data_IF_801116109150
#
_entry.id   IF_801116109150
#
_cell.length_a   1.000
_cell.length_b   1.000
_cell.length_c   1.000
_cell.angle_alpha   90.00
_cell.angle_beta   90.00
_cell.angle_gamma   90.00
#
_symmetry.space_group_name_H-M   'P 1'
#
loop_
_entity.id
_entity.type
_entity.pdbx_description
1 polymer ?
#
# COMPACT_ATOMS: atom_id res chain seq x y z
N UNK A 1 -13.47 -3.37 14.13
CA UNK A 1 -11.76 -2.21 14.08
C UNK A 1 -10.94 -3.27 15.06
N UNK A 2 -9.49 -3.14 14.17
CA UNK A 2 -8.57 -3.75 14.23
C UNK A 2 -7.70 -4.07 15.40
N UNK A 3 -8.02 -3.00 16.70
CA UNK A 3 -7.87 -3.31 18.08
C UNK A 3 -8.72 -2.56 19.25
N UNK A 4 -9.16 -3.04 20.49
CA UNK A 4 -10.40 -3.22 21.31
C UNK A 4 -9.52 -1.53 21.99
N UNK A 5 -8.30 -1.33 22.06
CA UNK A 5 -7.70 0.00 22.80
C UNK A 5 -6.54 0.69 21.74
N UNK A 6 -6.59 0.56 20.47
CA UNK A 6 -5.89 1.23 19.38
C UNK A 6 -4.19 0.91 19.45
N UNK A 7 -3.37 1.88 19.04
CA UNK A 7 -2.20 1.41 19.10
C UNK A 7 -1.36 2.49 19.87
N UNK A 8 -0.33 2.49 20.80
CA UNK A 8 0.44 3.20 21.68
C UNK A 8 1.62 3.51 20.47
N UNK A 9 2.15 4.44 20.17
CA UNK A 9 3.67 3.95 19.34
C UNK A 9 4.48 4.71 20.53
N UNK A 10 4.05 5.74 21.31
CA UNK A 10 5.48 6.14 21.87
C UNK A 10 6.25 7.41 21.23
N UNK A 11 5.87 7.74 20.00
CA UNK A 11 6.85 8.69 19.57
C UNK A 11 6.35 10.05 19.89
N UNK A 12 7.56 11.17 20.04
CA UNK A 12 7.23 12.12 20.14
C UNK A 12 6.50 12.94 18.63
N UNK A 13 5.81 13.96 18.81
CA UNK A 13 4.80 14.63 18.30
C UNK A 13 5.29 16.03 17.48
N UNK A 14 5.52 16.43 16.36
CA UNK A 14 5.37 17.22 15.56
C UNK A 14 5.31 18.19 16.49
N UNK A 15 6.22 19.55 16.40
CA UNK A 15 5.43 20.95 16.77
C UNK A 15 4.86 21.78 15.45
N UNK A 16 3.67 20.89 14.80
CA UNK A 16 3.59 21.78 13.31
C UNK A 16 3.61 23.27 13.01
N UNK A 17 3.54 24.19 14.44
CA UNK A 17 3.28 25.43 14.30
C UNK A 17 5.14 26.11 14.36
N UNK A 18 5.90 25.59 14.47
CA UNK A 18 7.19 25.72 14.88
C UNK A 18 7.67 25.46 13.79
N UNK A 19 7.48 23.84 12.78
CA UNK A 19 7.63 23.94 11.89
C UNK A 19 7.29 24.82 10.68
N UNK A 20 5.96 25.25 10.60
CA UNK A 20 5.41 26.19 9.47
C UNK A 20 6.35 27.81 9.84
N UNK A 21 6.64 28.20 10.73
CA UNK A 21 7.45 29.46 11.45
C UNK A 21 8.97 29.31 10.90
N UNK A 22 9.43 28.23 10.14
CA UNK A 22 10.40 27.93 9.70
C UNK A 22 10.15 27.37 8.31
N UNK A 23 9.44 27.54 7.73
CA UNK A 23 9.00 27.15 6.06
C UNK A 23 9.52 25.60 6.07
N UNK A 24 8.72 24.70 6.89
CA UNK A 24 9.00 23.19 6.95
C UNK A 24 10.17 22.83 6.35
N UNK A 25 11.04 23.85 6.53
CA UNK A 25 12.91 23.24 6.11
C UNK A 25 13.39 21.78 6.61
N UNK A 26 12.99 21.34 7.93
CA UNK A 26 13.07 20.12 8.32
C UNK A 26 12.90 18.79 7.50
N UNK A 27 11.33 19.08 7.12
CA UNK A 27 10.40 18.08 6.12
C UNK A 27 11.15 18.46 4.52
N UNK A 28 11.17 19.16 4.11
CA UNK A 28 11.94 19.29 3.04
C UNK A 28 13.52 18.42 3.02
N UNK A 29 14.47 18.89 4.09
CA UNK A 29 15.58 18.03 4.13
C UNK A 29 15.57 17.06 4.26
N UNK A 30 14.43 16.37 4.88
CA UNK A 30 14.30 14.53 5.16
C UNK A 30 13.91 14.05 3.69
N UNK A 31 13.20 15.01 2.76
CA UNK A 31 12.48 14.07 1.68
C UNK A 31 13.39 14.29 0.96
N UNK A 32 14.36 15.35 0.23
CA UNK A 32 15.58 15.83 -0.22
C UNK A 32 16.71 14.63 0.01
N UNK A 33 17.06 14.43 1.19
CA UNK A 33 17.60 13.37 1.27
C UNK A 33 17.06 11.90 1.34
N UNK A 34 16.06 11.85 1.18
CA UNK A 34 15.30 10.05 0.99
C UNK A 34 15.56 10.22 -0.34
N UNK A 35 14.80 11.32 -0.94
CA UNK A 35 15.35 11.23 -3.10
C UNK A 35 16.69 10.86 -3.22
N UNK A 36 18.09 11.23 -2.39
CA UNK A 36 18.95 10.32 -2.51
C UNK A 36 19.19 8.81 -2.70
N UNK A 37 18.38 8.17 -1.95
CA UNK A 37 18.35 7.02 -1.89
C UNK A 37 17.61 6.37 -2.49
N UNK A 38 16.57 6.91 -3.16
CA UNK A 38 15.08 5.86 -3.62
C UNK A 38 14.28 6.61 -4.65
N UNK A 39 14.01 6.23 -5.68
CA UNK A 39 13.64 7.20 -6.36
C UNK A 39 11.98 7.45 -6.10
N UNK A 40 10.94 6.83 -5.09
CA UNK A 40 10.33 6.97 -4.90
C UNK A 40 10.01 6.50 -3.57
N UNK A 41 8.55 7.73 -2.42
CA UNK A 41 8.68 7.74 -0.94
C UNK A 41 7.57 6.90 -0.47
N UNK A 42 7.53 5.70 0.42
CA UNK A 42 6.14 5.24 0.55
C UNK A 42 5.77 6.39 1.98
N UNK A 43 4.84 7.42 2.13
CA UNK A 43 5.53 8.06 3.38
C UNK A 43 4.44 7.19 3.92
N UNK A 44 5.01 6.71 5.44
CA UNK A 44 3.81 5.64 6.10
C UNK A 44 3.39 7.36 7.15
N UNK A 45 1.70 6.36 7.60
CA UNK A 45 0.39 7.31 8.19
C UNK A 45 0.62 8.42 7.62
N UNK A 46 0.38 8.22 6.38
CA UNK A 46 -0.63 9.66 5.36
C UNK A 46 -1.38 10.43 5.88
N UNK A 47 -2.14 9.77 6.68
CA UNK A 47 -3.62 10.52 7.18
C UNK A 47 -2.81 11.60 8.94
N UNK A 48 -1.90 11.13 9.08
CA UNK A 48 -1.15 11.80 10.10
C UNK A 48 -0.92 13.11 9.82
N UNK A 49 -0.79 14.11 7.99
CA UNK A 49 -0.38 15.05 7.51
C UNK A 49 -1.65 16.04 7.60
N UNK A 50 -3.01 15.32 7.44
CA UNK A 50 -5.02 15.77 7.74
C UNK A 50 -4.54 16.26 9.09
N UNK A 51 -4.56 15.13 9.98
CA UNK A 51 -4.90 15.12 11.44
C UNK A 51 -3.76 13.61 11.92
N UNK A 52 -3.51 14.06 13.26
CA UNK A 52 -2.80 13.20 14.23
C UNK A 52 -3.53 12.93 15.37
N UNK A 53 -3.33 11.66 16.20
CA UNK A 53 -4.13 11.31 17.06
C UNK A 53 -2.93 11.51 18.18
N UNK A 54 -3.28 12.57 19.37
CA UNK A 54 -2.38 12.93 19.90
C UNK A 54 -2.73 12.46 21.43
N UNK A 55 -1.61 11.72 22.27
CA UNK A 55 -1.95 10.97 23.07
C UNK A 55 -1.10 11.30 24.64
N UNK A 56 -1.92 11.99 25.38
CA UNK A 56 -0.97 12.93 26.79
C UNK A 56 0.47 11.58 27.22
N UNK A 57 1.11 11.99 27.21
CA UNK A 57 2.36 11.29 27.92
C UNK A 57 2.47 10.29 29.12
N UNK A 58 2.10 9.51 29.49
CA UNK A 58 2.06 8.28 30.69
C UNK A 58 0.71 8.01 30.90
N UNK A 59 -0.27 7.50 29.65
CA UNK A 59 -1.35 7.02 29.14
C UNK A 59 -0.43 5.41 28.35
N UNK A 60 -1.15 3.90 29.30
CA UNK A 60 -0.83 2.80 28.84
C UNK A 60 -1.72 2.49 27.57
N UNK A 61 -2.99 3.52 27.27
CA UNK A 61 -3.40 3.26 26.07
C UNK A 61 -3.62 4.20 24.92
N UNK A 62 -3.98 3.91 23.67
CA UNK A 62 -4.21 4.86 22.43
C UNK A 62 -5.85 5.35 23.09
N UNK A 63 -6.43 5.06 24.16
CA UNK A 63 -7.82 5.46 24.22
C UNK A 63 -7.84 7.02 24.49
N UNK A 64 -7.47 7.66 25.16
CA UNK A 64 -7.28 8.79 26.06
C UNK A 64 -6.86 10.12 25.08
N UNK A 65 -6.79 9.68 23.75
CA UNK A 65 -6.48 10.80 23.11
C UNK A 65 -7.20 11.44 22.12
N UNK A 66 -6.79 11.88 21.17
CA UNK A 66 -7.55 13.21 20.75
C UNK A 66 -7.23 13.47 19.29
N UNK A 67 -8.10 13.80 18.54
CA UNK A 67 -7.52 14.55 16.93
C UNK A 67 -6.95 15.81 16.70
N UNK A 68 -5.77 15.84 16.24
CA UNK A 68 -5.35 17.13 15.84
C UNK A 68 -4.56 17.57 14.60
N UNK A 69 -5.35 18.56 14.46
CA UNK A 69 -5.00 19.19 12.35
C UNK A 69 -3.59 19.23 12.62
N UNK A 70 -3.06 18.70 11.16
CA UNK A 70 -1.52 19.11 10.94
C UNK A 70 -1.70 20.41 9.51
N UNK A 71 -1.16 20.81 9.71
CA UNK A 71 -0.97 21.53 8.30
C UNK A 71 -0.91 20.89 6.95
N UNK A 72 -0.93 19.66 6.74
CA UNK A 72 -0.20 18.58 5.49
C UNK A 72 -0.42 19.50 4.31
N UNK A 73 -1.30 20.29 3.74
CA UNK A 73 -1.22 21.08 2.41
C UNK A 73 -0.18 22.33 2.46
N UNK A 74 -0.35 22.99 3.23
CA UNK A 74 1.18 23.96 3.48
C UNK A 74 2.42 23.56 3.73
N UNK A 75 2.40 22.06 4.65
CA UNK A 75 3.48 21.42 3.95
C UNK A 75 3.94 20.88 2.74
N UNK A 76 3.13 20.02 2.42
CA UNK A 76 3.65 20.00 0.81
C UNK A 76 3.53 20.66 -0.51
N UNK A 77 2.90 21.46 -0.26
CA UNK A 77 3.17 22.76 -1.36
C UNK A 77 4.60 23.72 -0.58
N UNK A 78 5.22 23.67 0.26
CA UNK A 78 6.50 24.21 0.63
C UNK A 78 7.34 23.40 0.00
N UNK A 79 7.63 21.78 -0.19
CA UNK A 79 8.14 20.63 -0.50
C UNK A 79 8.20 21.21 -1.28
N UNK A 80 6.88 20.90 -2.84
CA UNK A 80 6.91 21.01 -3.89
C UNK A 80 7.26 22.37 -4.70
N UNK A 81 7.10 23.38 -3.91
CA UNK A 81 7.85 24.62 -4.13
C UNK A 81 9.42 24.72 -4.29
N UNK A 82 9.68 23.56 -2.84
CA UNK A 82 11.39 23.62 -2.85
C UNK A 82 12.37 22.45 -3.95
N UNK A 83 11.22 21.37 -4.30
CA UNK A 83 12.04 20.35 -5.01
C UNK A 83 11.33 19.78 -6.05
N UNK A 84 10.33 20.61 -6.52
CA UNK A 84 9.37 20.21 -7.68
C UNK A 84 8.68 18.83 -7.71
N UNK A 85 8.64 18.41 -8.57
CA UNK A 85 7.86 17.01 -8.63
C UNK A 85 8.14 16.18 -7.45
N UNK A 86 6.93 15.47 -6.68
CA UNK A 86 7.03 14.70 -5.27
C UNK A 86 6.54 13.43 -5.36
N UNK A 87 7.53 12.27 -5.75
CA UNK A 87 7.63 11.10 -5.82
C UNK A 87 7.16 10.29 -4.96
N UNK A 88 5.73 10.83 -4.35
CA UNK A 88 5.85 10.25 -3.15
C UNK A 88 4.03 9.19 -3.07
N UNK A 89 4.21 8.18 -2.33
CA UNK A 89 3.10 7.19 -2.30
C UNK A 89 3.02 7.39 -1.11
N UNK A 90 1.18 7.42 -0.89
CA UNK A 90 0.28 7.59 0.36
C UNK A 90 -0.13 6.26 1.19
N UNK A 91 0.60 6.20 1.98
CA UNK A 91 0.23 4.88 3.01
C UNK A 91 -1.34 5.68 3.44
N UNK A 92 -2.23 5.34 3.11
CA UNK A 92 -3.58 5.60 3.47
C UNK A 92 -4.41 4.34 3.46
N UNK A 93 -3.73 3.56 4.76
CA UNK A 93 -4.79 2.63 5.53
C UNK A 93 -5.85 3.06 6.38
N UNK A 94 -6.60 2.17 7.00
CA UNK A 94 -7.70 2.13 8.53
C UNK A 94 -8.52 3.45 7.62
N UNK A 95 -8.95 4.32 8.73
CA UNK A 95 -10.16 5.13 8.66
C UNK A 95 -9.79 6.48 8.36
N UNK A 96 -9.46 6.39 6.67
CA UNK A 96 -9.51 7.34 5.95
C UNK A 96 -10.79 8.42 5.70
N UNK A 97 -10.79 9.55 6.14
CA UNK A 97 -11.52 10.39 5.74
C UNK A 97 -11.45 11.40 4.81
N UNK A 98 -12.59 12.10 4.45
CA UNK A 98 -12.58 12.49 2.90
C UNK A 98 -11.50 13.82 2.58
N UNK A 99 -10.81 14.77 3.84
CA UNK A 99 -10.17 15.55 3.70
C UNK A 99 -9.15 14.88 3.74
N UNK A 100 -8.24 13.52 4.13
CA UNK A 100 -7.32 13.49 3.64
C UNK A 100 -7.36 12.40 2.28
N UNK A 101 -8.39 11.67 1.78
CA UNK A 101 -8.66 11.58 0.57
C UNK A 101 -8.14 12.37 -0.80
N UNK A 102 -8.78 14.14 -0.20
CA UNK A 102 -8.60 15.42 -0.84
C UNK A 102 -7.25 15.55 -0.83
N UNK A 103 -6.32 15.29 0.52
CA UNK A 103 -5.10 15.84 0.65
C UNK A 103 -3.93 15.47 -0.45
N UNK A 104 -4.44 13.72 -0.26
CA UNK A 104 -4.10 12.98 -1.43
C UNK A 104 -3.45 13.18 -2.65
N UNK A 105 -5.38 13.08 -3.46
CA UNK A 105 -5.22 13.94 -4.03
C UNK A 105 -5.08 14.82 -5.10
N UNK A 106 -4.99 16.12 -4.04
CA UNK A 106 -4.71 17.39 -4.26
C UNK A 106 -2.66 17.27 -4.89
N UNK A 107 -2.14 16.35 -4.44
CA UNK A 107 -0.53 16.48 -4.91
C UNK A 107 -0.64 15.39 -6.11
N UNK A 108 -1.68 14.40 -6.25
CA UNK A 108 -1.45 12.89 -7.22
C UNK A 108 -0.82 12.37 -6.67
N UNK A 109 -0.61 11.83 -5.38
CA UNK A 109 -0.24 10.91 -4.49
C UNK A 109 -1.14 9.30 -4.74
N UNK A 110 -0.25 8.48 -5.66
CA UNK A 110 -1.24 7.35 -5.20
C UNK A 110 -1.29 6.44 -3.97
N UNK A 111 -2.13 6.37 -3.82
CA UNK A 111 -3.11 5.29 -2.11
C UNK A 111 -2.47 3.92 -2.42
N UNK A 112 -3.06 3.43 -1.46
CA UNK A 112 -2.49 1.90 -1.42
C UNK A 112 -4.23 0.92 -1.68
N UNK A 113 -3.84 -0.33 -2.48
CA UNK A 113 -4.93 -1.03 -2.06
C UNK A 113 -4.50 -2.37 -1.67
N UNK A 114 -4.78 -3.03 -0.28
CA UNK A 114 -4.81 -4.30 0.01
C UNK A 114 -5.68 -5.34 -0.14
N UNK A 115 -5.00 -6.45 -1.34
CA UNK A 115 -5.90 -7.35 -1.08
C UNK A 115 -6.75 -8.30 -0.42
N UNK A 116 -5.82 -8.21 1.20
CA UNK A 116 -6.27 -8.80 2.29
C UNK A 116 -7.24 -7.94 2.68
N UNK A 117 -7.28 -7.43 2.69
CA UNK A 117 -8.71 -6.71 3.24
C UNK A 117 -9.51 -6.28 2.79
N UNK A 118 -9.74 -6.60 0.98
CA UNK A 118 -10.97 -6.75 0.16
C UNK A 118 -11.97 -7.43 0.51
N UNK A 119 -11.71 -9.09 1.28
CA UNK A 119 -12.40 -9.73 1.34
C UNK A 119 -12.64 -10.38 3.18
N UNK A 120 -12.78 -8.83 3.47
CA UNK A 120 -13.42 -9.18 5.07
C UNK A 120 -15.10 -8.97 5.05
N UNK A 121 -15.66 -10.61 5.12
CA UNK A 121 -16.98 -10.18 5.25
C UNK A 121 -17.57 -10.26 6.60
N UNK A 122 -16.91 -10.30 7.75
CA UNK A 122 -17.01 -11.05 9.22
C UNK A 122 -18.52 -10.17 9.80
N UNK A 123 -19.29 -8.98 9.32
CA UNK A 123 -20.43 -8.54 9.70
C UNK A 123 -21.72 -8.66 8.95
N UNK A 124 -21.28 -9.16 7.61
CA UNK A 124 -22.37 -9.13 6.56
C UNK A 124 -22.43 -10.04 6.43
N UNK A 125 -22.16 -11.58 6.10
CA UNK A 125 -21.96 -12.55 5.32
C UNK A 125 -21.65 -11.81 3.59
N UNK A 126 -21.29 -11.13 3.63
CA UNK A 126 -21.35 -10.49 2.04
C UNK A 126 -20.41 -9.46 2.17
N UNK A 127 -20.14 -9.60 0.52
CA UNK A 127 -18.91 -8.31 0.83
C UNK A 127 -19.14 -7.12 0.97
N UNK A 128 -18.43 -6.13 1.27
CA UNK A 128 -19.16 -4.61 1.00
C UNK A 128 -18.73 -4.05 0.00
N UNK A 129 -19.88 -3.65 -0.95
CA UNK A 129 -19.22 -3.36 -2.43
C UNK A 129 -18.62 -2.17 -2.24
N UNK A 130 -18.72 -1.21 -1.59
CA UNK A 130 -17.90 -0.16 -1.34
C UNK A 130 -16.70 -0.34 -0.48
N UNK A 131 -15.94 -1.47 -0.71
CA UNK A 131 -14.98 -1.45 0.06
C UNK A 131 -13.35 -1.39 -1.29
N UNK A 132 -13.03 -0.51 -1.02
CA UNK A 132 -12.12 0.39 -2.17
C UNK A 132 -10.57 -0.45 -2.11
N UNK A 133 -10.37 -1.51 -1.45
CA UNK A 133 -9.72 -2.29 -1.68
C UNK A 133 -10.38 -3.72 -2.76
N UNK A 134 -11.39 -3.67 -3.10
CA UNK A 134 -11.50 -4.86 -4.09
C UNK A 134 -10.97 -4.40 -5.70
N UNK A 135 -10.48 -5.06 -5.83
CA UNK A 135 -9.80 -4.92 -7.37
C UNK A 135 -10.85 -3.88 -8.18
N UNK A 136 -11.92 -4.14 -8.73
CA UNK A 136 -12.99 -3.81 -9.17
C UNK A 136 -13.49 -2.20 -8.81
N UNK A 137 -12.90 -1.58 -7.54
CA UNK A 137 -13.37 -0.59 -7.37
C UNK A 137 -11.88 0.55 -7.25
N UNK A 138 -10.54 -0.69 -7.37
CA UNK A 138 -9.17 0.70 -7.23
C UNK A 138 -9.50 1.56 -8.70
N UNK A 139 -8.76 2.63 -8.07
CA UNK A 139 -8.34 3.85 -8.86
C UNK A 139 -6.60 3.41 -9.52
N UNK A 140 -7.05 4.01 -11.00
CA UNK A 140 -5.29 3.64 -11.86
C UNK A 140 -4.21 4.53 -10.75
N UNK A 141 -4.50 5.89 -10.37
CA UNK A 141 -3.51 6.39 -9.51
C UNK A 141 -3.95 5.36 -7.82
N UNK A 142 -3.24 4.46 -7.83
CA UNK A 142 -2.92 3.93 -6.67
C UNK A 142 -1.70 2.67 -7.12
N UNK A 143 -1.80 1.92 -5.28
CA UNK A 143 -0.59 0.90 -5.58
C UNK A 143 -1.28 -0.76 -4.76
N UNK A 144 -1.01 -1.47 -5.82
CA UNK A 144 -1.85 -2.59 -5.17
C UNK A 144 -0.72 -3.44 -4.33
N UNK A 145 -1.34 -4.23 -3.42
CA UNK A 145 -0.53 -5.46 -2.67
C UNK A 145 -1.17 -6.60 -2.67
N UNK A 146 -0.79 -7.79 -2.85
CA UNK A 146 -1.32 -9.41 -1.97
C UNK A 146 -1.59 -8.90 -0.64
N UNK A 147 -0.46 -8.34 0.02
CA UNK A 147 -0.21 -7.96 1.35
C UNK A 147 0.90 -7.12 1.90
N UNK A 148 1.02 -6.31 2.84
CA UNK A 148 1.63 -5.65 3.44
C UNK A 148 3.48 -6.68 4.35
N UNK A 149 4.23 -5.94 4.72
CA UNK A 149 4.97 -6.54 5.81
C UNK A 149 4.55 -6.78 7.15
N UNK A 150 3.29 -5.78 7.54
CA UNK A 150 2.63 -6.18 9.04
C UNK A 150 1.75 -7.07 8.58
N UNK A 151 1.35 -7.43 6.95
CA UNK A 151 0.29 -9.00 6.93
C UNK A 151 1.31 -10.24 7.30
N UNK A 152 -0.01 -11.34 7.25
CA UNK A 152 0.73 -12.57 7.39
C UNK A 152 1.21 -12.60 5.53
N UNK A 153 1.43 -13.70 5.37
CA UNK A 153 1.61 -13.93 3.91
C UNK A 153 0.36 -14.70 3.49
N UNK A 154 -0.01 -14.59 2.46
CA UNK A 154 -1.12 -14.69 1.93
C UNK A 154 -2.00 -16.16 2.00
N UNK A 155 -1.10 -17.45 1.50
CA UNK A 155 -1.15 -18.13 2.34
C UNK A 155 -1.61 -18.36 3.63
N UNK A 156 -0.66 -18.33 5.01
CA UNK A 156 -1.03 -17.85 6.61
C UNK A 156 -2.23 -17.10 6.31
N UNK A 157 -2.73 -16.15 5.55
CA UNK A 157 -3.86 -15.23 5.86
C UNK A 157 -4.96 -16.23 5.15
N UNK A 158 -4.72 -16.67 3.99
CA UNK A 158 -5.81 -17.51 3.33
C UNK A 158 -6.22 -18.50 4.46
N UNK A 159 -5.57 -19.46 5.04
CA UNK A 159 -5.61 -20.43 5.54
C UNK A 159 -6.53 -20.08 6.98
N UNK A 160 -5.87 -18.81 7.72
CA UNK A 160 -6.70 -18.70 8.85
C UNK A 160 -8.54 -17.83 8.41
N UNK A 161 -8.86 -18.07 7.13
CA UNK A 161 -10.38 -17.85 7.15
C UNK A 161 -11.23 -18.92 7.53
N UNK A 162 -12.44 -18.12 7.59
CA UNK A 162 -13.54 -18.95 7.82
C UNK A 162 -13.74 -20.27 6.54
N UNK A 163 -14.59 -21.31 5.99
CA UNK A 163 -14.73 -21.72 5.40
C UNK A 163 -15.69 -21.05 4.43
N UNK A 164 -16.56 -19.86 4.60
CA UNK A 164 -17.55 -19.17 3.68
C UNK A 164 -17.02 -17.94 3.38
N UNK A 165 -15.28 -17.28 3.98
CA UNK A 165 -15.07 -16.17 3.51
C UNK A 165 -13.66 -17.32 1.90
N UNK A 166 -13.45 -18.18 2.37
CA UNK A 166 -12.49 -18.95 1.35
C UNK A 166 -13.14 -19.10 -0.13
N UNK A 167 -15.17 -19.91 0.50
CA UNK A 167 -16.11 -20.19 -0.70
C UNK A 167 -16.19 -18.63 -1.61
N UNK A 168 -16.77 -17.83 -0.71
CA UNK A 168 -16.48 -15.87 -1.40
C UNK A 168 -14.87 -15.72 -1.94
N UNK A 169 -14.10 -16.26 -1.30
CA UNK A 169 -12.94 -15.58 -2.21
C UNK A 169 -12.42 -16.55 -3.83
N UNK A 170 -12.79 -17.79 -3.62
CA UNK A 170 -13.11 -18.85 -4.77
C UNK A 170 -14.11 -18.27 -5.52
N UNK A 171 -15.26 -17.43 -5.22
CA UNK A 171 -16.51 -17.06 -6.48
C UNK A 171 -15.83 -15.80 -6.87
N UNK A 172 -14.96 -14.97 -6.10
CA UNK A 172 -15.10 -14.02 -6.74
C UNK A 172 -13.49 -14.13 -7.93
N UNK A 173 -13.08 -14.76 -7.29
CA UNK A 173 -11.79 -15.51 -8.48
C UNK A 173 -12.18 -16.58 -9.65
N UNK A 174 -13.34 -17.02 -9.56
CA UNK A 174 -13.78 -18.02 -10.60
C UNK A 174 -12.34 -19.00 -10.44
N UNK A 175 -12.15 -19.08 -9.50
CA UNK A 175 -10.82 -20.22 -9.60
C UNK A 175 -10.84 -21.01 -8.02
N UNK A 176 -10.68 -22.49 -8.24
CA UNK A 176 -10.19 -23.16 -6.82
C UNK A 176 -9.35 -22.33 -6.09
N UNK A 177 -8.99 -23.41 -5.15
CA UNK A 177 -7.84 -22.61 -3.75
C UNK A 177 -6.33 -23.33 -3.74
N UNK A 178 -6.19 -24.09 -4.38
CA UNK A 178 -5.01 -24.82 -4.87
C UNK A 178 -4.01 -24.08 -5.15
N UNK A 179 -4.10 -22.60 -5.39
CA UNK A 179 -3.03 -22.05 -6.07
C UNK A 179 -3.39 -20.69 -5.91
N UNK A 180 -4.04 -20.72 -4.59
CA UNK A 180 -4.74 -19.29 -3.90
C UNK A 180 -3.42 -18.19 -3.83
N UNK A 181 -2.10 -18.05 -3.37
CA UNK A 181 -1.38 -17.18 -3.47
C UNK A 181 -1.36 -16.75 -4.85
N UNK A 182 -0.66 -17.47 -5.89
CA UNK A 182 -0.34 -17.15 -7.17
C UNK A 182 -2.19 -16.58 -7.64
N UNK A 183 -3.11 -16.91 -7.61
CA UNK A 183 -4.46 -16.31 -8.05
C UNK A 183 -4.58 -14.87 -7.10
N UNK A 184 -3.69 -14.57 -6.15
CA UNK A 184 -3.90 -13.27 -5.56
C UNK A 184 -2.61 -12.92 -6.22
N UNK A 185 -1.58 -13.24 -6.58
CA UNK A 185 -0.56 -12.09 -7.54
C UNK A 185 -0.94 -12.08 -8.69
N UNK A 186 -1.92 -12.85 -9.26
CA UNK A 186 -2.59 -12.42 -11.00
C UNK A 186 -3.70 -11.54 -10.39
N UNK A 187 -4.32 -11.97 -9.17
CA UNK A 187 -5.35 -10.43 -9.31
C UNK A 187 -4.37 -9.03 -8.86
N UNK A 188 -3.58 -8.90 -8.12
CA UNK A 188 -2.37 -7.75 -7.79
C UNK A 188 -2.46 -7.20 -9.68
N UNK A 189 -1.96 -8.15 -10.32
CA UNK A 189 -0.97 -8.19 -11.92
C UNK A 189 -2.26 -7.81 -12.41
N UNK A 190 -3.41 -8.46 -12.46
CA UNK A 190 -4.67 -7.74 -13.55
C UNK A 190 -5.51 -6.27 -12.97
N UNK A 191 -5.11 -5.62 -11.73
CA UNK A 191 -5.43 -4.71 -11.11
C UNK A 191 -5.44 -3.54 -12.39
N UNK A 192 -6.34 -2.29 -11.92
CA UNK A 192 -6.15 -0.86 -12.82
C UNK A 192 -5.22 -0.39 -12.10
N UNK A 193 -4.27 -0.84 -11.00
CA UNK A 193 -3.29 -0.05 -9.93
C UNK A 193 -2.26 0.07 -11.10
N UNK A 194 -1.74 1.48 -11.06
CA UNK A 194 -0.27 1.99 -11.63
C UNK A 194 0.77 1.15 -11.39
N UNK A 195 0.49 0.86 -10.00
CA UNK A 195 1.90 -0.39 -9.25
C UNK A 195 1.00 -1.42 -8.75
N UNK A 196 1.61 -2.68 -9.02
CA UNK A 196 1.86 -3.99 -8.11
C UNK A 196 3.06 -4.33 -7.90
N UNK A 197 2.45 -4.56 -6.52
CA UNK A 197 3.99 -5.07 -5.06
C UNK A 197 3.53 -6.09 -4.45
N UNK A 198 4.54 -7.60 -4.85
CA UNK A 198 4.34 -8.19 -4.01
C UNK A 198 5.45 -8.93 -3.19
N UNK A 199 5.18 -9.36 -2.05
CA UNK A 199 6.04 -9.28 -1.12
C UNK A 199 6.88 -10.89 -1.56
N UNK A 200 7.94 -10.62 -1.47
CA UNK A 200 8.72 -12.19 -1.53
C UNK A 200 8.24 -13.51 -1.35
N UNK A 201 7.93 -13.24 0.02
CA UNK A 201 6.94 -14.76 0.76
C UNK A 201 6.13 -14.83 0.21
N UNK A 202 5.24 -14.41 -0.61
CA UNK A 202 3.99 -14.63 -1.80
C UNK A 202 4.43 -15.09 -3.41
N UNK A 203 5.49 -14.13 -3.27
CA UNK A 203 6.34 -14.97 -4.68
C UNK A 203 6.86 -16.95 -4.41
N UNK A 204 7.36 -16.83 -3.01
CA UNK A 204 7.82 -18.30 -3.00
C UNK A 204 6.73 -19.13 -2.00
N UNK A 205 5.38 -18.69 -2.26
CA UNK A 205 4.72 -18.95 -1.48
C UNK A 205 4.73 -19.99 -0.36
N UNK A 206 5.06 -18.90 0.67
CA UNK A 206 5.46 -19.43 2.23
C UNK A 206 4.66 -19.19 2.76
N UNK A 207 4.56 -19.99 3.78
CA UNK A 207 3.44 -19.85 4.79
C UNK A 207 3.51 -18.50 6.61
N UNK A 208 3.09 -18.68 7.40
CA UNK A 208 3.10 -17.79 8.48
C UNK A 208 4.60 -17.44 8.95
N UNK A 209 5.09 -18.83 8.88
CA UNK A 209 6.34 -18.81 9.32
C UNK A 209 7.37 -17.76 8.69
N UNK A 210 6.93 -17.53 7.87
CA UNK A 210 7.76 -16.00 6.89
C UNK A 210 7.04 -14.48 6.82
N UNK A 211 6.30 -14.80 7.78
CA UNK A 211 5.88 -13.50 8.10
C UNK A 211 6.73 -12.24 8.41
N UNK A 212 6.83 -10.91 8.14
CA UNK A 212 8.00 -10.24 8.63
C UNK A 212 7.61 -9.62 9.71
N UNK A 213 6.71 -9.20 9.85
CA UNK A 213 6.18 -8.23 10.94
C UNK A 213 4.44 -8.46 11.73
N UNK A 214 4.53 -9.11 12.46
CA UNK A 214 3.11 -8.72 13.63
C UNK A 214 3.25 -7.68 14.29
N UNK A 215 2.20 -6.35 14.17
CA UNK A 215 2.53 -5.06 14.40
C UNK A 215 1.59 -5.69 16.05
N UNK A 216 1.93 -4.77 16.68
CA UNK A 216 2.00 -4.70 18.88
C UNK A 216 2.44 -5.93 19.23
N UNK A 217 3.53 -6.82 18.93
CA UNK A 217 3.94 -7.80 19.53
C UNK A 217 5.15 -7.47 19.34
N UNK A 218 6.05 -7.55 20.60
CA UNK A 218 7.33 -7.33 20.82
C UNK A 218 8.52 -8.43 20.57
N UNK A 219 9.12 -8.59 19.58
CA UNK A 219 10.14 -9.86 19.71
C UNK A 219 9.61 -10.45 18.13
N UNK A 220 10.70 -10.85 17.68
CA UNK A 220 10.15 -12.47 16.42
C UNK A 220 9.68 -11.61 14.93
N UNK A 221 10.25 -10.22 14.66
CA UNK A 221 9.73 -9.42 13.90
C UNK A 221 10.92 -9.50 13.32
N UNK A 222 11.09 -8.59 11.94
CA UNK A 222 12.27 -8.23 10.70
C UNK A 222 13.41 -9.32 10.87
N UNK A 223 12.98 -10.93 11.20
CA UNK A 223 14.12 -11.71 10.90
C UNK A 223 13.89 -12.94 9.99
N UNK A 224 12.79 -12.78 9.00
CA UNK A 224 12.77 -13.48 8.06
C UNK A 224 13.80 -12.97 6.95
N UNK A 225 14.62 -14.35 6.18
CA UNK A 225 15.30 -14.01 5.03
C UNK A 225 15.26 -15.03 4.24
N UNK A 226 15.15 -15.38 2.88
CA UNK A 226 15.40 -15.94 1.73
C UNK A 226 16.88 -16.59 1.78
N UNK A 227 16.52 -17.80 0.86
CA UNK A 227 18.32 -17.83 0.64
C UNK A 227 18.61 -18.26 -1.27
N UNK A 228 19.42 -17.92 -1.56
CA UNK A 228 19.64 -17.15 -3.17
C UNK A 228 18.74 -18.38 -3.73
N UNK A 229 19.07 -19.64 -3.10
CA UNK A 229 18.27 -21.21 -4.23
C UNK A 229 16.81 -21.21 -3.82
N UNK A 230 16.32 -20.26 -3.76
CA UNK A 230 14.82 -20.03 -3.46
C UNK A 230 14.20 -18.98 -4.80
N UNK A 231 15.29 -18.45 -5.12
CA UNK A 231 14.65 -18.14 -6.28
C UNK A 231 15.30 -18.76 -7.90
N UNK A 232 14.42 -19.42 -8.18
CA UNK A 232 14.92 -20.19 -9.57
C UNK A 232 14.16 -19.91 -10.38
N UNK A 233 14.78 -20.79 -11.88
CA UNK A 233 13.94 -20.43 -13.10
C UNK A 233 12.56 -21.10 -13.00
N UNK A 234 11.80 -21.45 -12.07
CA UNK A 234 10.28 -21.72 -12.36
C UNK A 234 9.98 -20.30 -11.10
N UNK A 235 10.00 -20.10 -10.56
CA UNK A 235 9.67 -18.77 -9.98
C UNK A 235 10.01 -17.64 -10.64
N UNK A 236 11.21 -17.37 -12.24
CA UNK A 236 11.39 -16.15 -12.69
C UNK A 236 10.12 -16.30 -14.01
N UNK A 237 10.33 -17.58 -13.90
CA UNK A 237 9.35 -17.90 -15.42
C UNK A 237 8.04 -17.56 -15.27
N UNK A 238 7.36 -17.44 -14.80
CA UNK A 238 6.07 -17.48 -13.75
C UNK A 238 5.81 -15.90 -13.15
N UNK A 239 7.07 -15.05 -13.05
CA UNK A 239 6.37 -13.76 -12.79
C UNK A 239 6.85 -12.99 -13.74
N UNK A 240 7.92 -13.79 -14.98
CA UNK A 240 7.75 -12.90 -16.24
C UNK A 240 6.50 -13.01 -17.08
N UNK A 241 5.87 -14.40 -16.92
CA UNK A 241 4.76 -14.40 -17.55
C UNK A 241 4.02 -13.57 -17.10
N UNK A 242 3.14 -13.32 -15.74
CA UNK A 242 1.97 -12.39 -15.00
C UNK A 242 2.53 -11.10 -15.78
N UNK A 243 3.54 -10.61 -15.26
CA UNK A 243 4.40 -9.58 -16.08
C UNK A 243 3.92 -9.29 -17.75
N UNK A 244 4.50 -10.09 -18.37
CA UNK A 244 3.92 -10.33 -20.18
C UNK A 244 2.23 -9.97 -20.25
N UNK A 245 1.89 -11.16 -19.51
CA UNK A 245 0.29 -11.37 -19.68
C UNK A 245 -0.72 -10.18 -19.40
N UNK A 246 0.36 -9.36 -18.18
CA UNK A 246 -0.82 -8.44 -17.89
C UNK A 246 -0.01 -6.49 -18.22
N UNK A 247 0.29 -6.64 -19.44
CA UNK A 247 1.59 -5.32 -19.39
C UNK A 247 1.76 -4.88 -18.87
N UNK A 248 2.85 -5.64 -17.74
CA UNK A 248 3.34 -4.59 -16.21
C UNK A 248 4.70 -4.32 -16.95
N UNK A 249 5.63 -4.83 -17.96
CA UNK A 249 6.61 -4.66 -18.78
C UNK A 249 7.11 -3.15 -19.37
N UNK A 250 7.56 -2.15 -18.43
CA UNK A 250 7.94 -0.95 -18.28
C UNK A 250 8.05 -0.64 -20.31
N UNK A 251 9.32 -1.64 -20.67
CA UNK A 251 10.01 -1.50 -22.04
C UNK A 251 8.25 -1.69 -23.08
N UNK A 252 7.39 -2.76 -23.00
CA UNK A 252 6.66 -3.00 -23.95
C UNK A 252 5.59 -2.06 -23.63
N UNK A 253 5.21 -1.12 -22.86
CA UNK A 253 4.77 0.17 -22.53
C UNK A 253 5.31 1.06 -23.71
N UNK A 254 6.51 1.55 -23.40
CA UNK A 254 7.06 2.85 -24.20
C UNK A 254 7.07 1.96 -25.73
N UNK A 255 7.31 1.15 -26.13
CA UNK A 255 6.73 0.65 -27.31
C UNK A 255 5.35 0.96 -27.82
N UNK A 256 4.90 0.66 -27.24
CA UNK A 256 2.97 0.99 -27.81
C UNK A 256 3.27 2.09 -27.41
N UNK A 257 3.24 2.89 -26.74
CA UNK A 257 2.87 4.71 -26.68
C UNK A 257 3.64 5.37 -27.92
N UNK A 258 5.00 4.90 -28.00
CA UNK A 258 5.72 5.21 -29.15
C UNK A 258 5.10 4.84 -30.59
N UNK A 259 4.39 3.74 -30.48
CA UNK A 259 3.15 3.21 -31.58
C UNK A 259 2.12 3.77 -31.90
N UNK A 260 1.23 4.34 -30.61
CA UNK A 260 0.23 4.92 -30.89
C UNK A 260 0.67 6.56 -31.43
N UNK A 261 1.18 7.32 -30.85
CA UNK A 261 1.82 8.30 -31.41
C UNK A 261 2.47 8.38 -32.68
N UNK A 262 2.90 7.03 -33.30
CA UNK A 262 3.07 7.61 -34.59
C UNK A 262 2.26 7.37 -35.42
N UNK A 263 0.80 5.77 -35.28
CA UNK A 263 -0.23 6.00 -35.59
C UNK A 263 -1.04 7.45 -36.21
N UNK A 264 -1.68 8.03 -34.66
CA UNK A 264 -2.17 9.57 -34.51
C UNK A 264 -1.68 10.46 -35.36
N UNK A 265 -0.13 10.25 -35.55
CA UNK A 265 0.14 11.30 -36.57
C UNK A 265 -0.12 11.46 -37.81
N UNK A 266 -0.32 10.03 -38.25
CA UNK A 266 -0.70 9.36 -39.15
C UNK A 266 -2.10 9.62 -39.58
N UNK A 267 -3.06 9.93 -38.73
CA UNK A 267 -4.38 10.57 -38.95
C UNK A 267 -5.03 11.76 -38.53
N UNK A 268 -3.94 12.51 -37.89
CA UNK A 268 -4.06 14.10 -38.36
C UNK A 268 -4.43 14.86 -39.73
N UNK A 269 -5.53 15.63 -40.00
CA UNK A 269 -4.95 16.55 -41.45
C UNK A 269 -5.12 17.36 -41.64
#
# INVERSE_FOLDING_TARGET
YFSATGQLWGNPLYQWIVMAGQGYRWWIERIQATLELVDIIRIDHFRGFEAYWEIPAGEETAINGRWVKAPGKALFEAVEAALGHLPILAEDLGVITKEVEALRDNFDFPGMNILQFAFDAKEAGSLNPTNHFLPHNNRPNSVVYTGTHDNDTTKGWYRERSDEEKDLIRRYLARPDDNIVWDFIRLAMASVARFAIVPMQDVLNLDSDARMNTPSVLGGNWAWRYRPEALNASVYDRLAEMVDLYGRDPVLWAEAEAEIEKTQLVHSP
#
